data_IF_124026080576
#
_entry.id   IF_124026080576
#
_cell.length_a   1.000
_cell.length_b   1.000
_cell.length_c   1.000
_cell.angle_alpha   90.00
_cell.angle_beta   90.00
_cell.angle_gamma   90.00
#
_symmetry.space_group_name_H-M   'P 1'
#
loop_
_entity.id
_entity.type
_entity.pdbx_description
1 polymer ?
#
# COMPACT_ATOMS: atom_id res chain seq x y z
N UNK A 1 4.28 23.31 2.46
CA UNK A 1 4.26 22.25 0.89
C UNK A 1 3.65 21.20 1.81
N UNK A 2 2.39 20.79 1.00
CA UNK A 2 1.93 19.08 1.43
C UNK A 2 2.43 18.11 0.63
N UNK A 3 2.95 16.93 1.40
CA UNK A 3 3.42 16.16 0.80
C UNK A 3 2.30 15.42 0.35
N UNK A 4 2.39 14.15 -0.70
CA UNK A 4 1.48 12.86 -0.98
C UNK A 4 1.71 12.41 -0.04
N UNK A 5 0.35 11.57 0.15
CA UNK A 5 1.04 10.14 0.90
C UNK A 5 0.17 9.01 0.26
N UNK A 6 0.95 7.81 0.47
CA UNK A 6 0.17 6.83 -0.23
C UNK A 6 -0.05 5.62 0.95
N UNK A 7 -0.49 4.88 0.43
CA UNK A 7 -0.81 3.35 1.57
C UNK A 7 -0.43 2.40 0.24
N UNK A 8 -0.06 1.12 0.73
CA UNK A 8 0.41 -0.18 -0.19
C UNK A 8 -1.50 -1.14 0.23
N UNK A 9 -2.21 -1.21 -0.69
CA UNK A 9 -3.26 -2.52 -0.92
C UNK A 9 -2.47 -4.03 -0.99
N UNK A 10 -3.21 -4.74 -0.47
CA UNK A 10 -3.45 -6.02 -1.00
C UNK A 10 -4.40 -6.57 -1.85
N UNK A 11 -4.68 -6.77 -2.60
CA UNK A 11 -5.74 -7.50 -3.28
C UNK A 11 -5.82 -8.59 -2.82
N UNK A 12 -7.32 -9.10 -2.34
CA UNK A 12 -7.74 -10.10 -1.78
C UNK A 12 -9.27 -10.66 -3.18
N UNK A 13 -9.23 -12.12 -2.54
CA UNK A 13 -10.45 -12.61 -3.60
C UNK A 13 -11.80 -11.46 -3.10
N UNK A 14 -12.22 -10.38 -2.90
CA UNK A 14 -13.39 -9.78 -2.63
C UNK A 14 -13.12 -8.78 -2.18
N UNK A 15 -12.07 -8.03 -1.81
CA UNK A 15 -12.12 -6.59 -1.27
C UNK A 15 -10.34 -6.26 -0.98
N UNK A 16 -9.89 -5.01 -1.50
CA UNK A 16 -8.46 -4.37 -1.34
C UNK A 16 -8.49 -4.49 -0.01
N UNK A 17 -7.67 -4.74 0.28
CA UNK A 17 -7.30 -4.53 2.21
C UNK A 17 -5.42 -3.93 2.36
N UNK A 18 -5.95 -3.05 3.27
CA UNK A 18 -4.46 -3.10 3.74
C UNK A 18 -3.61 -4.04 4.22
N UNK A 19 -2.15 -3.82 3.06
CA UNK A 19 -1.26 -4.73 3.19
C UNK A 19 -0.20 -4.95 5.03
N UNK A 20 -0.62 -4.08 5.58
CA UNK A 20 0.29 -4.12 7.07
C UNK A 20 -0.31 -2.84 7.46
N UNK A 21 -0.88 -2.89 8.77
CA UNK A 21 -1.41 -1.75 9.70
C UNK A 21 -0.27 -0.40 9.20
N UNK A 22 1.25 -0.51 9.24
CA UNK A 22 2.39 0.10 8.76
C UNK A 22 2.03 1.17 7.71
N UNK A 23 1.70 0.51 6.51
CA UNK A 23 1.50 0.67 5.00
C UNK A 23 0.89 1.08 5.17
N UNK A 24 0.42 2.61 5.57
CA UNK A 24 -0.24 3.48 5.01
C UNK A 24 0.12 5.04 6.03
N UNK A 25 -0.17 6.08 5.06
CA UNK A 25 0.61 7.63 5.37
C UNK A 25 1.69 7.69 4.91
N UNK A 26 2.59 6.93 3.93
CA UNK A 26 3.66 7.16 3.30
C UNK A 26 4.00 7.51 2.65
N UNK A 27 5.04 8.14 2.45
CA UNK A 27 5.84 9.25 1.40
C UNK A 27 6.18 7.63 0.51
N UNK A 28 6.50 8.51 -0.52
CA UNK A 28 6.56 7.86 -1.70
C UNK A 28 8.08 7.12 -1.48
N UNK A 29 9.03 7.78 -0.93
CA UNK A 29 10.25 7.07 -0.63
C UNK A 29 9.80 5.73 0.47
N UNK A 30 9.27 6.14 1.19
CA UNK A 30 8.67 4.42 2.57
C UNK A 30 8.24 3.75 1.17
N UNK A 31 7.24 4.07 0.22
CA UNK A 31 6.57 3.38 -0.23
C UNK A 31 7.68 2.21 -1.36
N UNK A 32 8.45 2.75 -1.73
CA UNK A 32 9.95 2.29 -2.19
C UNK A 32 10.78 1.14 -1.47
N UNK A 33 10.92 1.77 -0.09
CA UNK A 33 11.45 1.04 1.01
C UNK A 33 10.25 -0.49 0.95
N UNK A 34 8.88 -0.10 1.38
CA UNK A 34 8.21 -1.26 1.71
C UNK A 34 8.20 -2.32 0.25
N UNK A 35 7.68 -1.70 -0.53
CA UNK A 35 7.80 -2.43 -1.66
C UNK A 35 9.06 -3.09 -2.19
N UNK A 36 10.39 -3.15 -1.94
CA UNK A 36 11.98 -4.12 -1.76
C UNK A 36 11.69 -4.76 -0.79
N UNK A 37 11.04 -4.33 0.70
CA UNK A 37 10.68 -5.37 1.69
C UNK A 37 10.37 -6.77 1.12
N UNK A 38 8.97 -5.85 0.46
CA UNK A 38 8.27 -7.07 0.08
C UNK A 38 8.33 -7.79 -1.09
N UNK A 39 9.19 -7.78 -1.68
CA UNK A 39 9.74 -8.30 -2.93
C UNK A 39 10.81 -9.61 -2.71
N UNK A 40 11.45 -8.63 -1.32
CA UNK A 40 12.52 -9.59 -0.31
C UNK A 40 12.09 -10.76 -0.05
N UNK A 41 10.56 -10.84 0.80
CA UNK A 41 10.24 -11.50 1.58
C UNK A 41 9.57 -12.44 0.27
N UNK A 42 9.22 -12.28 -1.02
CA UNK A 42 8.85 -13.15 -2.02
C UNK A 42 7.10 -12.72 -1.75
N UNK A 43 6.61 -11.68 -2.13
CA UNK A 43 5.61 -11.22 -2.39
C UNK A 43 5.99 -10.98 -4.02
N UNK A 44 4.30 -11.06 -4.44
CA UNK A 44 4.40 -11.31 -5.85
C UNK A 44 3.60 -9.80 -5.79
N UNK A 45 4.34 -9.21 -6.60
CA UNK A 45 4.05 -7.35 -7.38
C UNK A 45 2.82 -7.49 -7.60
N UNK A 46 2.06 -8.28 -7.94
CA UNK A 46 0.53 -8.38 -9.13
C UNK A 46 -0.54 -8.26 -7.80
N UNK A 47 -0.36 -8.25 -6.62
CA UNK A 47 -1.37 -8.54 -5.72
C UNK A 47 -0.89 -7.64 -4.85
N UNK A 48 -0.23 -6.35 -5.03
CA UNK A 48 -0.07 -5.39 -3.95
C UNK A 48 0.16 -4.04 -4.97
N UNK A 49 -0.42 -3.07 -4.47
CA UNK A 49 -0.72 -1.87 -5.07
C UNK A 49 -0.32 -0.71 -4.34
N UNK A 50 0.34 0.66 -4.81
CA UNK A 50 0.77 1.78 -3.80
C UNK A 50 -0.40 2.69 -4.35
N UNK A 51 -1.57 3.42 -3.34
CA UNK A 51 -2.68 4.23 -4.17
C UNK A 51 -2.54 5.11 -2.98
N UNK A 52 -3.01 6.32 -3.26
CA UNK A 52 -3.03 7.47 -2.44
C UNK A 52 -3.88 7.14 -1.33
N UNK A 53 -3.47 7.93 -0.56
CA UNK A 53 -3.88 7.46 0.75
C UNK A 53 -5.55 7.82 0.93
N UNK A 54 -5.73 8.57 0.53
CA UNK A 54 -6.94 9.13 0.00
C UNK A 54 -7.82 9.18 -0.47
N UNK A 55 -7.77 7.44 -1.65
CA UNK A 55 -8.23 7.37 -2.84
C UNK A 55 -9.07 6.65 -2.31
N UNK A 56 -10.45 7.27 -2.89
CA UNK A 56 -12.11 6.87 -2.31
C UNK A 56 -12.13 5.35 -2.67
N UNK A 57 -11.25 4.70 -3.92
CA UNK A 57 -11.27 4.13 -4.88
C UNK A 57 -10.97 2.45 -3.92
N UNK A 58 -10.03 2.59 -2.97
CA UNK A 58 -9.61 1.60 -2.19
C UNK A 58 -9.50 2.29 -0.84
N UNK A 59 -10.90 2.29 -0.14
CA UNK A 59 -11.21 2.42 1.43
C UNK A 59 -10.29 0.91 1.97
N UNK A 60 -10.01 0.78 2.93
CA UNK A 60 -9.81 0.27 3.71
C UNK A 60 -10.40 -0.08 4.94
N UNK A 61 -10.81 -0.80 5.43
CA UNK A 61 -11.99 -1.09 6.67
C UNK A 61 -10.76 -1.35 7.75
N UNK A 62 -11.45 -0.76 8.99
CA UNK A 62 -10.52 -1.08 10.09
C UNK A 62 -11.38 -2.16 10.75
#
# INVERSE_FOLDING_TARGET
MEEKRYKIMNESTTSWLLIDDKAQNLTKEECDKWIDKLLNAGANPNYFKIVAQNDPRYPHEV
#
